data_IF_474090781680
#
_entry.id   IF_474090781680
#
_cell.length_a   1.000
_cell.length_b   1.000
_cell.length_c   1.000
_cell.angle_alpha   90.00
_cell.angle_beta   90.00
_cell.angle_gamma   90.00
#
_symmetry.space_group_name_H-M   'P 1'
#
loop_
_entity.id
_entity.type
_entity.pdbx_description
1 polymer ?
#
# COMPACT_ATOMS: atom_id res chain seq x y z
N UNK A 1 4.36 13.74 6.57
CA UNK A 1 5.98 13.61 6.91
C UNK A 1 6.97 14.06 6.23
N UNK A 2 7.99 14.16 5.85
CA UNK A 2 8.93 14.41 5.24
C UNK A 2 8.95 13.29 3.52
N UNK A 3 9.20 12.92 2.34
CA UNK A 3 9.96 12.72 1.64
C UNK A 3 10.57 11.50 2.05
N UNK A 4 11.61 11.76 2.76
CA UNK A 4 12.81 10.46 3.29
C UNK A 4 11.69 9.38 4.33
N UNK A 5 11.06 9.88 5.97
CA UNK A 5 10.17 8.90 6.26
C UNK A 5 9.25 8.62 5.34
N UNK A 6 8.63 9.24 4.33
CA UNK A 6 7.67 8.88 3.33
C UNK A 6 7.99 7.46 2.63
N UNK A 7 9.23 7.32 1.88
CA UNK A 7 9.75 6.39 1.26
C UNK A 7 10.17 5.42 2.32
N UNK A 8 10.75 5.73 3.91
CA UNK A 8 11.03 4.65 4.37
C UNK A 8 9.79 3.99 5.08
N UNK A 9 8.55 4.25 4.99
CA UNK A 9 7.72 3.72 5.83
C UNK A 9 6.95 2.83 4.55
N UNK A 10 7.07 3.46 3.26
CA UNK A 10 6.35 2.49 1.97
C UNK A 10 7.50 1.29 1.72
N UNK A 11 8.94 1.08 2.07
CA UNK A 11 9.62 0.41 2.32
C UNK A 11 9.11 -0.55 3.45
N UNK A 12 8.73 -0.75 4.78
CA UNK A 12 8.29 -1.16 5.85
C UNK A 12 6.93 -1.89 5.29
N UNK A 13 6.32 -1.16 5.06
CA UNK A 13 4.57 -1.45 4.53
C UNK A 13 4.69 -2.65 3.13
N UNK A 14 5.68 -2.16 2.26
CA UNK A 14 5.92 -3.30 1.15
C UNK A 14 6.59 -4.71 1.63
N UNK A 15 7.28 -4.81 2.94
CA UNK A 15 8.34 -5.63 3.13
C UNK A 15 9.77 -5.48 1.76
N UNK A 16 10.18 -4.80 1.83
CA UNK A 16 11.33 -4.50 0.44
C UNK A 16 12.60 -3.40 1.26
N UNK A 17 12.24 -2.83 2.88
CA UNK A 17 13.23 -1.84 3.82
C UNK A 17 14.53 -3.26 3.70
N UNK A 18 15.82 -3.05 4.14
CA UNK A 18 16.77 -3.74 4.54
C UNK A 18 16.86 -4.08 5.60
N UNK A 19 16.44 -3.84 6.99
CA UNK A 19 16.25 -3.52 8.37
C UNK A 19 15.19 -4.39 8.53
N UNK A 20 15.08 -5.54 8.61
CA UNK A 20 14.13 -7.32 8.86
C UNK A 20 13.65 -7.34 10.18
N UNK A 21 14.78 -6.94 10.96
CA UNK A 21 14.37 -7.38 12.40
C UNK A 21 13.28 -5.89 13.56
N UNK A 22 13.59 -4.58 12.15
CA UNK A 22 12.36 -3.97 12.62
C UNK A 22 10.97 -4.48 12.64
N UNK A 23 10.10 -3.80 14.20
CA UNK A 23 9.06 -4.60 14.27
C UNK A 23 7.68 -4.66 12.95
N UNK A 24 8.24 -2.96 11.95
CA UNK A 24 7.50 -2.86 11.11
C UNK A 24 7.28 -3.43 10.03
N UNK A 25 8.32 -4.06 9.94
CA UNK A 25 8.73 -5.62 8.81
C UNK A 25 7.30 -6.08 8.77
N UNK A 26 7.25 -6.41 9.84
CA UNK A 26 5.72 -7.66 10.51
C UNK A 26 4.60 -6.96 10.53
N UNK A 27 4.92 -5.82 11.02
CA UNK A 27 3.44 -4.66 11.18
C UNK A 27 2.74 -4.17 10.44
N UNK A 28 3.95 -3.77 9.06
CA UNK A 28 3.02 -2.99 8.16
C UNK A 28 2.32 -3.35 6.61
N UNK A 29 2.05 -3.18 6.10
CA UNK A 29 0.37 -3.88 5.36
C UNK A 29 0.93 -4.71 4.91
N UNK A 30 1.67 -5.58 4.19
CA UNK A 30 2.10 -6.39 3.32
C UNK A 30 2.49 -7.55 4.31
N UNK A 31 3.50 -7.25 5.66
CA UNK A 31 3.87 -8.19 6.73
C UNK A 31 2.59 -8.42 7.41
N UNK A 32 1.30 -7.50 7.65
CA UNK A 32 0.40 -7.66 8.61
C UNK A 32 -0.79 -8.60 8.02
N UNK A 33 -0.36 -9.38 6.50
CA UNK A 33 -1.43 -10.67 5.96
C UNK A 33 -0.50 -11.75 6.23
N UNK A 34 0.73 -11.56 6.75
CA UNK A 34 1.53 -12.93 6.76
C UNK A 34 2.17 -12.83 8.93
N UNK A 35 1.46 -13.83 9.95
CA UNK A 35 0.06 -14.26 9.51
C UNK A 35 -0.84 -13.03 9.64
N UNK A 36 -2.17 -13.27 9.30
CA UNK A 36 -3.17 -12.36 8.65
C UNK A 36 -3.68 -12.63 10.47
N UNK A 37 -4.19 -11.54 10.98
CA UNK A 37 -4.73 -11.09 12.05
C UNK A 37 -6.04 -10.20 11.83
N UNK A 38 -6.17 -9.79 10.42
CA UNK A 38 -7.25 -8.70 10.56
C UNK A 38 -6.81 -7.51 9.81
N UNK A 39 -7.65 -7.04 8.87
CA UNK A 39 -6.76 -6.00 8.21
C UNK A 39 -6.82 -4.51 9.12
N UNK A 40 -5.63 -3.86 9.03
CA UNK A 40 -5.08 -2.95 9.76
C UNK A 40 -5.09 -1.27 8.77
N UNK A 41 -6.20 -0.90 9.19
CA UNK A 41 -6.60 0.51 8.44
C UNK A 41 -5.54 1.87 9.00
N UNK A 42 -4.84 1.97 9.67
CA UNK A 42 -3.64 2.54 9.95
C UNK A 42 -2.98 2.58 9.07
N UNK A 43 -2.48 1.55 8.43
CA UNK A 43 -0.81 0.87 7.58
C UNK A 43 -1.73 1.54 6.23
N UNK A 44 -3.24 1.36 5.63
CA UNK A 44 -3.62 2.16 4.77
C UNK A 44 -3.24 3.36 4.61
N UNK A 45 -3.80 3.99 5.76
CA UNK A 45 -3.85 5.44 5.66
C UNK A 45 -2.03 5.90 5.71
N UNK A 46 -1.18 5.46 6.11
CA UNK A 46 0.07 5.79 6.52
C UNK A 46 0.66 5.71 5.15
N UNK A 47 0.62 4.56 4.17
CA UNK A 47 0.55 4.26 2.72
C UNK A 47 0.30 5.48 1.92
N UNK A 48 -0.97 6.22 2.42
CA UNK A 48 -1.70 7.11 1.58
C UNK A 48 -0.72 8.22 1.34
N UNK A 49 -0.92 8.36 3.27
CA UNK A 49 0.22 9.48 3.94
C UNK A 49 1.52 9.72 2.95
N UNK A 50 1.92 8.60 2.58
CA UNK A 50 3.62 8.52 1.89
C UNK A 50 3.67 8.57 0.09
N UNK A 51 2.47 8.15 0.09
CA UNK A 51 1.80 8.70 -1.43
C UNK A 51 2.23 10.01 -1.58
N UNK A 52 1.71 10.56 -1.08
CA UNK A 52 1.49 12.62 -0.61
C UNK A 52 2.43 12.85 -0.74
N UNK A 53 2.91 12.15 0.62
CA UNK A 53 4.23 13.29 0.42
C UNK A 53 5.08 12.91 -0.22
N UNK A 54 5.04 12.06 -0.72
CA UNK A 54 6.16 12.15 -2.14
C UNK A 54 5.71 12.08 -3.39
N UNK A 55 4.24 13.01 -3.81
CA UNK A 55 4.07 13.17 -5.50
C UNK A 55 4.99 14.39 -5.75
N UNK A 56 5.63 14.99 -5.33
CA UNK A 56 6.73 16.30 -6.13
C UNK A 56 7.59 15.50 -6.36
N UNK A 57 8.35 14.42 -5.74
CA UNK A 57 9.30 13.67 -6.01
C UNK A 57 9.20 12.36 -7.15
N UNK A 58 7.87 12.09 -7.44
CA UNK A 58 7.31 11.30 -7.91
C UNK A 58 6.58 11.78 -9.44
N UNK A 59 6.63 12.86 -9.56
CA UNK A 59 6.21 13.76 -11.09
C UNK A 59 7.70 14.15 -11.46
N UNK A 60 9.14 14.22 -11.00
CA UNK A 60 10.71 14.29 -11.47
C UNK A 60 11.01 13.29 -12.79
N UNK A 61 11.01 13.68 -13.91
CA UNK A 61 11.74 12.81 -14.86
C UNK A 61 12.72 11.73 -14.45
N UNK A 62 12.82 11.07 -13.35
CA UNK A 62 13.31 10.25 -12.82
C UNK A 62 13.06 9.48 -11.70
N UNK A 63 12.25 8.78 -11.60
CA UNK A 63 11.18 8.18 -10.32
C UNK A 63 12.24 7.45 -9.55
N UNK A 64 12.53 7.10 -8.21
CA UNK A 64 12.90 5.73 -7.25
C UNK A 64 12.24 4.78 -7.37
N UNK A 65 13.21 3.52 -7.96
CA UNK A 65 12.83 2.82 -8.79
C UNK A 65 12.13 1.84 -7.19
N UNK A 66 12.80 2.39 -6.57
CA UNK A 66 12.51 1.46 -5.13
C UNK A 66 11.20 1.84 -4.60
N UNK A 67 10.41 2.80 -5.03
CA UNK A 67 9.01 3.43 -4.14
C UNK A 67 8.30 2.87 -4.58
N UNK A 68 8.34 3.16 -6.37
CA UNK A 68 7.61 2.49 -7.16
C UNK A 68 7.30 1.06 -6.98
N UNK A 69 8.59 -0.14 -7.20
CA UNK A 69 8.08 -1.42 -7.00
C UNK A 69 7.87 -1.60 -5.56
N UNK A 70 8.17 -1.04 -4.49
CA UNK A 70 7.43 -1.01 -3.34
C UNK A 70 5.93 -0.84 -3.21
N UNK A 71 5.32 0.32 -4.08
CA UNK A 71 3.96 0.52 -4.01
C UNK A 71 3.03 -0.81 -4.66
N UNK A 72 4.03 -1.12 -5.97
CA UNK A 72 2.93 -1.70 -6.66
C UNK A 72 3.46 -3.52 -6.25
N UNK A 73 4.23 -3.74 -5.84
CA UNK A 73 4.66 -5.06 -5.16
C UNK A 73 4.03 -5.14 -3.89
N UNK A 74 3.41 -4.13 -3.51
CA UNK A 74 1.90 -4.05 -2.21
C UNK A 74 0.75 -4.41 -3.16
N UNK A 75 0.35 -4.30 -3.88
CA UNK A 75 -0.33 -3.89 -4.21
C UNK A 75 -0.80 -5.07 -4.84
N UNK A 76 0.26 -5.92 -5.78
CA UNK A 76 0.42 -7.02 -6.56
C UNK A 76 0.41 -8.50 -5.44
N UNK A 77 0.98 -8.46 -4.29
CA UNK A 77 0.65 -9.22 -3.26
C UNK A 77 -0.58 -9.48 -2.38
N UNK A 78 -0.96 -8.41 -1.91
CA UNK A 78 -1.82 -7.73 -1.41
C UNK A 78 -3.62 -8.49 -2.10
N UNK A 79 -3.68 -8.39 -2.98
CA UNK A 79 -4.08 -9.03 -4.08
C UNK A 79 -4.46 -10.25 -4.61
N UNK A 80 -3.06 -11.37 -4.76
CA UNK A 80 -2.82 -12.56 -4.99
C UNK A 80 -2.92 -12.90 -3.27
N UNK A 81 -2.53 -12.69 -2.23
CA UNK A 81 -2.83 -13.30 -0.99
C UNK A 81 -4.27 -13.07 -0.45
N UNK A 82 -5.17 -11.79 -0.74
CA UNK A 82 -6.09 -11.87 0.04
C UNK A 82 -7.71 -11.78 -0.85
N UNK A 83 -7.05 -11.64 -2.43
CA UNK A 83 -8.66 -11.01 -2.83
C UNK A 83 -8.83 -12.17 -3.96
N UNK A 84 -7.56 -12.42 -4.28
CA UNK A 84 -7.82 -13.76 -5.94
C UNK A 84 -8.12 -14.81 -5.23
N UNK A 85 -9.35 -15.75 -6.19
CA UNK A 85 -10.05 -16.80 -5.93
C UNK A 85 -9.30 -17.65 -5.44
N UNK A 86 -8.33 -17.89 -5.83
CA UNK A 86 -6.83 -19.19 -5.64
C UNK A 86 -5.86 -18.41 -4.29
N UNK A 87 -6.22 -17.42 -3.73
CA UNK A 87 -5.24 -17.04 -2.71
C UNK A 87 -5.22 -17.08 -1.60
N UNK A 88 -3.86 -17.30 -0.91
CA UNK A 88 -3.45 -18.44 0.12
C UNK A 88 -4.59 -17.98 1.50
N UNK A 89 -5.13 -16.21 1.44
CA UNK A 89 -5.41 -15.73 2.89
C UNK A 89 -6.95 -16.55 2.51
N UNK A 90 -7.64 -16.34 1.39
CA UNK A 90 -9.25 -16.94 1.14
C UNK A 90 -9.02 -18.66 1.37
N UNK A 91 -8.52 -19.23 0.25
CA UNK A 91 -8.17 -20.35 0.09
C UNK A 91 -8.00 -21.33 1.41
N UNK A 92 -7.35 -20.23 3.12
CA UNK A 92 -7.25 -21.21 4.24
C UNK A 92 -8.35 -20.91 4.88
N UNK A 93 -9.32 -19.86 4.37
CA UNK A 93 -10.33 -19.47 5.20
C UNK A 93 -9.90 -18.50 6.42
N UNK A 94 -8.59 -17.57 6.27
CA UNK A 94 -8.03 -16.64 7.23
C UNK A 94 -8.76 -15.03 6.82
N UNK A 95 -9.10 -14.91 5.49
CA UNK A 95 -9.97 -13.38 5.49
C UNK A 95 -11.67 -13.46 5.31
N UNK A 96 -12.35 -12.89 5.69
CA UNK A 96 -13.55 -12.97 5.68
C UNK A 96 -14.27 -12.27 3.95
N UNK A 97 -15.13 -12.14 3.49
CA UNK A 97 -15.70 -11.94 1.90
C UNK A 97 -15.73 -10.27 2.03
N UNK A 98 -15.80 -9.38 3.57
CA UNK A 98 -16.04 -8.38 3.43
C UNK A 98 -14.32 -7.33 3.64
N UNK A 99 -13.64 -8.52 4.54
CA UNK A 99 -12.11 -7.80 4.32
C UNK A 99 -11.67 -8.26 3.29
N UNK A 100 -11.68 -8.79 2.42
CA UNK A 100 -11.12 -8.91 0.96
C UNK A 100 -12.00 -8.28 0.25
N UNK A 101 -13.16 -7.61 0.35
CA UNK A 101 -13.92 -6.93 -0.49
C UNK A 101 -12.96 -5.18 -0.20
N UNK A 102 -12.95 -5.24 1.30
CA UNK A 102 -12.30 -3.92 1.73
C UNK A 102 -10.64 -3.62 1.33
N UNK A 103 -9.89 -4.65 1.11
CA UNK A 103 -8.58 -5.28 1.14
C UNK A 103 -8.65 -4.64 -0.46
N UNK A 104 -9.24 -5.31 -1.53
CA UNK A 104 -9.26 -4.74 -3.01
C UNK A 104 -9.60 -3.68 -2.99
N UNK A 105 -10.25 -2.55 -2.53
CA UNK A 105 -11.00 -0.91 -2.48
C UNK A 105 -9.50 -0.64 -1.50
N UNK A 106 -8.79 -0.68 -1.48
CA UNK A 106 -7.58 -0.35 -0.29
C UNK A 106 -6.25 -0.17 -1.55
N UNK A 107 -6.06 -1.23 -2.04
CA UNK A 107 -5.48 -2.06 -3.22
C UNK A 107 -5.79 -1.29 -4.72
N UNK A 108 -7.29 -0.98 -4.86
CA UNK A 108 -7.30 -0.16 -6.11
C UNK A 108 -6.98 1.35 -5.99
N UNK A 109 -7.64 2.16 -4.58
CA UNK A 109 -7.17 3.58 -4.22
C UNK A 109 -5.69 3.73 -4.40
N UNK A 110 -4.90 2.57 -3.81
CA UNK A 110 -3.10 2.57 -3.65
C UNK A 110 -2.62 2.34 -5.25
N UNK A 111 -2.91 1.74 -5.83
CA UNK A 111 -2.49 1.82 -7.12
C UNK A 111 -3.05 2.90 -8.24
N UNK A 112 -4.07 3.54 -8.14
CA UNK A 112 -4.79 5.08 -8.65
C UNK A 112 -3.99 5.89 -8.01
N UNK A 113 -3.78 6.40 -6.87
CA UNK A 113 -3.00 7.25 -6.20
C UNK A 113 -1.74 7.21 -7.13
N UNK A 114 -1.24 6.01 -7.29
CA UNK A 114 0.17 6.44 -7.75
C UNK A 114 0.42 6.54 -9.43
N UNK A 115 -1.03 5.97 -10.08
CA UNK A 115 -0.69 6.46 -11.21
C UNK A 115 -1.28 7.75 -11.63
N UNK A 116 -1.84 8.14 -10.99
CA UNK A 116 -2.45 9.73 -10.93
C UNK A 116 -1.09 10.74 -10.99
N UNK A 117 -0.28 10.65 -9.96
CA UNK A 117 0.85 11.09 -9.50
C UNK A 117 1.24 11.08 -10.77
N UNK A 118 2.55 9.89 -11.18
CA UNK A 118 2.93 9.82 -12.13
C UNK A 118 2.92 10.48 -13.41
N UNK A 119 1.30 10.30 -14.01
CA UNK A 119 0.43 10.90 -14.56
C UNK A 119 0.62 12.82 -15.01
N UNK A 120 1.25 12.98 -13.73
CA UNK A 120 1.06 14.73 -13.50
C UNK A 120 -0.11 15.44 -12.14
N UNK A 121 -1.77 14.22 -12.29
CA UNK A 121 -2.72 14.40 -12.08
C UNK A 121 -2.48 14.46 -10.48
N UNK A 122 -1.77 15.17 -9.63
CA UNK A 122 -1.87 14.93 -8.07
C UNK A 122 -2.85 15.51 -7.45
N UNK A 123 -3.83 16.56 -8.34
CA UNK A 123 -4.89 17.27 -7.81
C UNK A 123 -6.37 15.83 -7.27
N UNK A 124 -6.40 14.96 -8.48
CA UNK A 124 -7.30 13.77 -8.84
C UNK A 124 -6.77 12.57 -7.84
N UNK A 125 -5.33 12.39 -7.53
CA UNK A 125 -4.81 11.54 -6.87
C UNK A 125 -5.41 10.80 -5.45
N UNK A 126 -6.04 12.14 -4.98
CA UNK A 126 -6.06 11.64 -3.46
C UNK A 126 -7.96 11.70 -3.47
N UNK A 127 -8.34 11.83 -4.30
CA UNK A 127 -10.45 12.17 -4.04
C UNK A 127 -11.19 11.16 -3.84
N UNK A 128 -10.86 10.31 -4.38
CA UNK A 128 -11.51 8.73 -3.82
C UNK A 128 -10.83 8.46 -2.65
N UNK A 129 -10.17 8.69 -2.10
CA UNK A 129 -9.34 7.85 -0.81
C UNK A 129 -10.19 9.08 0.02
N UNK A 130 -10.23 10.54 -0.27
CA UNK A 130 -10.44 11.42 1.08
C UNK A 130 -11.95 11.73 0.96
N UNK A 131 -12.71 11.04 -0.10
CA UNK A 131 -14.16 11.09 0.20
C UNK A 131 -15.05 9.67 1.08
N UNK A 132 -13.72 8.95 0.95
CA UNK A 132 -13.85 7.58 1.38
C UNK A 132 -13.23 7.76 3.44
N UNK A 133 -12.80 8.58 3.71
CA UNK A 133 -12.08 8.77 4.95
C UNK A 133 -12.80 9.51 5.69
N UNK A 134 -13.74 8.59 6.58
CA UNK A 134 -14.65 8.55 7.40
C UNK A 134 -13.66 8.24 8.26
#
# INVERSE_FOLDING_TARGET
MTPADAREALLFHSCTHPDVDDPRWRTGFIGSLRPFSGLREENYHEVMSALRALAEPLQADFVPREVVSAVVGMCHFARAWGVAPDGMLGQNGLISAADAARLDEWIWTISYALAMILDGAVAEAFDDYDRRRT
#
